data_IF_758364814450
#
_entry.id   IF_758364814450
#
_cell.length_a   1.000
_cell.length_b   1.000
_cell.length_c   1.000
_cell.angle_alpha   90.00
_cell.angle_beta   90.00
_cell.angle_gamma   90.00
#
_symmetry.space_group_name_H-M   'P 1'
#
loop_
_entity.id
_entity.type
_entity.pdbx_description
1 polymer ?
#
# COMPACT_ATOMS: atom_id res chain seq x y z
N UNK A 1 -13.19 -22.15 -13.11
CA UNK A 1 -12.23 -22.53 -11.57
C UNK A 1 -11.33 -21.99 -12.64
N UNK A 2 -10.35 -21.53 -11.39
CA UNK A 2 -8.98 -20.87 -11.50
C UNK A 2 -8.01 -22.24 -11.68
N UNK A 3 -6.93 -22.48 -11.97
CA UNK A 3 -6.30 -23.49 -11.60
C UNK A 3 -5.59 -23.26 -10.25
N UNK A 4 -5.65 -24.29 -9.47
CA UNK A 4 -4.94 -24.12 -8.02
C UNK A 4 -3.16 -23.91 -8.48
N UNK A 5 -2.89 -22.51 -8.02
CA UNK A 5 -1.56 -22.54 -8.01
C UNK A 5 -0.63 -22.81 -6.97
N UNK A 6 0.12 -24.15 -7.38
CA UNK A 6 1.36 -24.66 -6.31
C UNK A 6 1.94 -23.98 -5.85
N UNK A 7 2.39 -23.95 -4.49
CA UNK A 7 3.20 -22.83 -3.68
C UNK A 7 4.42 -22.43 -4.34
N UNK A 8 5.03 -23.17 -5.07
CA UNK A 8 6.36 -22.76 -5.89
C UNK A 8 6.31 -21.54 -6.99
N UNK A 9 4.68 -21.54 -7.34
CA UNK A 9 4.23 -20.49 -8.44
C UNK A 9 4.46 -19.33 -7.96
N UNK A 10 4.11 -19.24 -6.93
CA UNK A 10 4.49 -17.98 -5.87
C UNK A 10 6.09 -17.05 -5.93
N UNK A 11 6.69 -17.97 -6.85
CA UNK A 11 8.09 -17.73 -6.85
C UNK A 11 9.05 -17.63 -7.27
N UNK A 12 7.90 -18.39 -8.32
CA UNK A 12 8.96 -18.84 -10.28
C UNK A 12 9.68 -17.34 -10.69
N UNK A 13 9.38 -16.40 -10.57
CA UNK A 13 9.98 -15.21 -11.43
C UNK A 13 11.33 -15.13 -10.16
N UNK A 14 11.45 -15.38 -9.30
CA UNK A 14 12.21 -14.93 -8.23
C UNK A 14 12.96 -13.51 -8.18
N UNK A 15 11.93 -12.80 -7.83
CA UNK A 15 11.43 -11.12 -7.97
C UNK A 15 12.64 -10.90 -6.79
N UNK A 16 11.77 -11.64 -5.07
CA UNK A 16 13.10 -11.32 -4.24
C UNK A 16 14.19 -11.38 -4.31
N UNK A 17 15.12 -12.34 -4.87
CA UNK A 17 16.41 -12.14 -5.42
C UNK A 17 16.94 -11.40 -5.96
N UNK A 18 16.01 -10.56 -6.84
CA UNK A 18 16.56 -9.52 -7.50
C UNK A 18 16.89 -8.16 -7.10
N UNK A 19 16.67 -8.17 -5.74
CA UNK A 19 16.55 -7.12 -4.51
C UNK A 19 15.59 -5.73 -5.53
N UNK A 20 15.58 -4.73 -4.72
CA UNK A 20 14.67 -3.25 -4.57
C UNK A 20 15.50 -2.39 -5.58
N UNK A 21 16.91 -2.55 -5.31
CA UNK A 21 17.35 -1.52 -5.66
C UNK A 21 17.13 -0.93 -7.23
N UNK A 22 17.11 -1.37 -8.09
CA UNK A 22 16.56 -0.67 -9.31
C UNK A 22 15.31 -0.92 -9.44
N UNK A 23 14.63 -0.71 -9.01
CA UNK A 23 12.90 -0.63 -9.04
C UNK A 23 12.00 0.99 -8.97
N UNK A 24 13.74 1.36 -9.09
CA UNK A 24 13.26 3.35 -9.18
C UNK A 24 14.16 3.79 -10.71
N UNK A 25 14.86 2.58 -10.89
CA UNK A 25 16.21 3.01 -12.01
C UNK A 25 15.42 3.67 -13.36
N UNK A 26 15.84 4.79 -13.46
CA UNK A 26 14.97 5.27 -14.98
C UNK A 26 13.98 6.10 -14.46
N UNK A 27 13.10 5.56 -13.18
CA UNK A 27 11.95 6.34 -13.64
C UNK A 27 12.54 7.88 -12.93
N UNK A 28 11.55 9.01 -13.66
CA UNK A 28 11.69 10.16 -13.91
C UNK A 28 10.82 10.83 -13.13
N UNK A 29 10.92 11.26 -12.15
CA UNK A 29 9.68 12.17 -11.24
C UNK A 29 9.33 13.33 -11.91
N UNK A 30 8.24 13.17 -12.45
CA UNK A 30 7.80 14.79 -13.14
C UNK A 30 6.55 15.10 -12.56
N UNK A 31 6.04 14.53 -11.31
CA UNK A 31 5.02 15.01 -11.20
C UNK A 31 5.20 16.64 -10.47
N UNK A 32 4.47 17.34 -10.42
CA UNK A 32 4.32 18.79 -10.02
C UNK A 32 4.05 18.62 -8.08
N UNK A 33 4.70 19.67 -7.59
CA UNK A 33 4.46 19.61 -5.67
C UNK A 33 3.40 20.79 -5.86
N UNK A 34 2.65 20.63 -4.90
CA UNK A 34 2.23 21.55 -4.06
C UNK A 34 1.90 21.34 -2.52
N UNK A 35 2.85 23.00 -2.06
CA UNK A 35 2.52 22.84 0.05
C UNK A 35 1.66 23.25 0.50
N UNK A 36 0.96 22.38 0.84
CA UNK A 36 -0.34 22.75 1.29
C UNK A 36 -0.34 23.82 2.86
N UNK A 37 0.66 24.10 3.20
CA UNK A 37 1.32 24.89 4.22
C UNK A 37 1.66 26.48 3.63
N UNK A 38 1.68 26.91 2.64
CA UNK A 38 1.86 27.87 1.54
C UNK A 38 0.94 28.29 0.30
N UNK A 39 0.16 27.11 0.34
CA UNK A 39 -1.23 27.06 -1.01
C UNK A 39 -2.31 27.07 -0.01
N UNK A 40 -3.47 27.61 -0.48
CA UNK A 40 -4.77 27.29 -0.38
C UNK A 40 -5.69 26.11 -1.35
N UNK A 41 -7.01 26.13 -0.63
CA UNK A 41 -8.07 25.47 -2.28
C UNK A 41 -8.21 26.05 -3.25
N UNK A 42 -8.26 27.43 -3.73
CA UNK A 42 -8.89 27.93 -4.70
C UNK A 42 -7.77 27.60 -5.89
N UNK A 43 -6.48 27.91 -5.34
CA UNK A 43 -4.86 27.40 -6.20
C UNK A 43 -4.96 26.04 -6.52
N UNK A 44 -5.30 25.24 -5.77
CA UNK A 44 -5.28 23.61 -5.28
C UNK A 44 -6.47 23.58 -6.57
N UNK A 45 -7.55 24.22 -6.81
CA UNK A 45 -8.77 23.86 -7.46
C UNK A 45 -8.24 24.17 -9.27
N UNK A 46 -7.72 25.58 -8.99
CA UNK A 46 -7.55 26.20 -10.65
C UNK A 46 -7.06 25.92 -11.37
N UNK A 47 -4.98 25.13 -10.81
CA UNK A 47 -4.46 24.49 -11.24
C UNK A 47 -4.33 22.97 -11.45
N UNK A 48 -5.34 22.03 -10.21
CA UNK A 48 -4.95 20.97 -10.48
C UNK A 48 -6.31 20.20 -10.54
N UNK A 49 -7.38 20.67 -9.55
CA UNK A 49 -8.67 20.01 -9.17
C UNK A 49 -9.52 20.08 -11.16
N UNK A 50 -9.81 21.08 -11.22
CA UNK A 50 -10.52 21.67 -12.08
C UNK A 50 -9.74 21.45 -14.34
N UNK A 51 -8.91 21.50 -13.54
CA UNK A 51 -8.18 20.52 -15.15
C UNK A 51 -7.91 19.11 -14.93
N UNK A 52 -8.10 19.02 -13.83
CA UNK A 52 -7.94 17.22 -13.84
C UNK A 52 -6.43 16.33 -14.15
N UNK A 53 -5.55 17.59 -13.55
CA UNK A 53 -4.28 17.48 -13.16
C UNK A 53 -3.52 16.75 -12.23
N UNK A 54 -2.51 15.82 -12.11
CA UNK A 54 -1.96 15.43 -11.09
C UNK A 54 -0.95 15.96 -10.10
N UNK A 55 -1.04 15.74 -9.06
CA UNK A 55 -0.50 16.66 -8.08
C UNK A 55 0.11 15.61 -7.14
N UNK A 56 1.07 16.05 -6.32
CA UNK A 56 1.69 15.41 -4.82
C UNK A 56 1.35 16.80 -4.11
N UNK A 57 0.54 16.36 -3.21
CA UNK A 57 0.48 17.79 -1.97
C UNK A 57 1.22 17.28 -0.79
N UNK A 58 1.79 18.00 -0.69
CA UNK A 58 3.11 18.11 0.58
C UNK A 58 2.74 19.03 1.84
N UNK A 59 3.50 18.34 3.34
CA UNK A 59 3.57 18.80 4.41
C UNK A 59 1.49 18.87 5.12
N UNK A 60 1.20 17.95 4.48
CA UNK A 60 -0.44 17.54 4.88
C UNK A 60 -0.84 16.38 6.22
N UNK A 61 -0.10 15.87 6.13
CA UNK A 61 -0.01 14.72 7.11
C UNK A 61 0.91 14.94 8.54
N UNK A 62 2.18 15.95 8.46
CA UNK A 62 2.98 15.88 9.13
C UNK A 62 2.41 15.80 10.42
N UNK A 63 1.59 16.56 10.97
CA UNK A 63 1.21 16.58 12.09
C UNK A 63 0.02 15.28 12.49
N UNK A 64 -0.12 14.41 11.63
CA UNK A 64 -0.71 12.75 12.13
C UNK A 64 -0.18 12.29 12.98
N UNK A 65 -1.40 11.61 13.84
CA UNK A 65 -0.56 10.69 14.76
C UNK A 65 0.22 9.05 13.92
N UNK A 66 -0.86 9.07 12.65
CA UNK A 66 -0.57 8.06 11.87
C UNK A 66 1.43 8.21 11.74
N UNK A 67 1.92 9.15 11.36
CA UNK A 67 3.17 9.75 11.11
C UNK A 67 4.15 8.75 12.42
N UNK A 68 3.65 8.79 13.85
CA UNK A 68 4.72 8.26 14.82
C UNK A 68 4.09 6.80 14.99
N UNK A 69 2.51 6.30 14.87
CA UNK A 69 2.21 5.34 15.69
C UNK A 69 1.80 4.03 14.70
N UNK A 70 1.75 4.55 12.84
CA UNK A 70 2.14 3.46 12.33
C UNK A 70 3.48 2.99 11.99
N UNK A 71 3.75 1.74 12.99
CA UNK A 71 4.87 0.80 12.83
C UNK A 71 4.29 -0.70 12.99
N UNK A 72 5.09 -1.70 11.96
CA UNK A 72 4.48 -2.99 11.99
C UNK A 72 4.35 -3.39 13.56
N UNK A 73 5.47 -3.16 14.70
CA UNK A 73 4.89 -3.21 16.00
C UNK A 73 4.19 -3.12 16.85
N UNK A 74 3.79 -1.60 16.84
CA UNK A 74 2.55 -0.88 17.14
C UNK A 74 1.14 -1.71 16.57
N UNK A 75 0.66 -1.45 15.28
CA UNK A 75 -0.05 -2.53 14.59
C UNK A 75 -0.42 -3.54 15.09
N UNK A 76 0.68 -4.66 14.61
CA UNK A 76 0.80 -5.99 14.91
C UNK A 76 0.25 -6.07 16.82
N UNK A 77 0.66 -5.31 17.61
CA UNK A 77 0.54 -5.22 18.96
C UNK A 77 -0.86 -5.02 19.40
N UNK A 78 -1.42 -3.58 18.85
CA UNK A 78 -3.03 -2.98 19.09
C UNK A 78 -3.96 -3.92 18.02
N UNK A 79 -3.64 -4.06 17.19
CA UNK A 79 -4.43 -4.42 16.07
C UNK A 79 -4.42 -6.05 15.36
N UNK A 80 -3.88 -7.11 16.14
CA UNK A 80 -3.44 -8.27 15.62
C UNK A 80 -4.37 -9.17 15.25
N UNK A 81 -5.37 -8.92 16.13
CA UNK A 81 -6.63 -10.00 16.12
C UNK A 81 -7.65 -9.28 14.80
N UNK A 82 -7.71 -8.22 14.63
CA UNK A 82 -8.28 -7.36 13.50
C UNK A 82 -8.03 -8.33 12.03
N UNK A 83 -9.34 -8.28 11.48
CA UNK A 83 -9.18 -8.59 10.14
C UNK A 83 -8.99 -7.59 9.40
N UNK A 84 -7.95 -7.66 8.18
CA UNK A 84 -7.88 -7.04 7.10
C UNK A 84 -8.10 -7.98 6.28
N UNK A 85 -8.82 -7.28 4.78
CA UNK A 85 -8.96 -7.67 3.50
C UNK A 85 -7.70 -7.53 2.56
N UNK A 86 -7.49 -8.98 2.13
CA UNK A 86 -6.11 -9.51 1.29
C UNK A 86 -6.41 -9.60 0.01
N UNK A 87 -7.56 -9.63 -0.46
CA UNK A 87 -8.25 -10.16 -1.67
C UNK A 87 -9.43 -10.32 -1.66
N UNK A 88 -9.97 -11.15 -2.64
CA UNK A 88 -11.06 -11.45 -3.04
C UNK A 88 -11.14 -13.21 -3.78
N UNK A 89 -11.87 -13.87 -3.81
CA UNK A 89 -12.15 -15.33 -4.20
C UNK A 89 -12.78 -15.12 -5.53
N UNK A 90 -13.28 -16.71 -6.47
CA UNK A 90 -13.49 -16.54 -7.53
C UNK A 90 -14.86 -15.88 -7.55
N UNK A 91 -15.84 -15.95 -6.61
CA UNK A 91 -17.07 -15.53 -6.57
C UNK A 91 -17.20 -13.91 -5.83
N UNK A 92 -15.81 -12.98 -5.70
CA UNK A 92 -15.55 -11.85 -5.39
C UNK A 92 -15.97 -11.74 -4.39
N UNK A 93 -16.08 -12.93 -3.54
CA UNK A 93 -15.82 -12.34 -1.46
C UNK A 93 -14.75 -12.23 -0.76
N UNK A 94 -14.62 -11.38 -0.17
CA UNK A 94 -13.73 -10.57 0.60
C UNK A 94 -12.67 -11.78 1.39
N UNK A 95 -11.48 -11.80 0.74
CA UNK A 95 -10.44 -12.88 1.78
C UNK A 95 -10.22 -11.80 2.95
N UNK A 96 -10.04 -12.20 3.85
CA UNK A 96 -9.41 -11.78 4.96
C UNK A 96 -8.28 -12.28 6.06
N UNK A 97 -7.23 -11.87 6.04
CA UNK A 97 -6.30 -12.41 7.42
C UNK A 97 -6.27 -11.64 8.77
N UNK A 98 -5.63 -12.40 9.91
CA UNK A 98 -5.53 -11.35 10.76
C UNK A 98 -4.40 -10.55 10.79
N UNK A 99 -3.99 -9.49 10.90
CA UNK A 99 -3.24 -8.90 11.02
C UNK A 99 -1.87 -9.04 11.59
N UNK A 100 -1.85 -9.57 12.47
CA UNK A 100 -0.45 -10.60 13.30
C UNK A 100 -0.10 -11.59 12.26
N UNK A 101 -0.74 -12.16 11.47
CA UNK A 101 -0.30 -13.09 10.70
C UNK A 101 -0.21 -12.49 9.46
N UNK A 102 -1.02 -11.45 8.82
CA UNK A 102 -0.11 -10.42 7.80
C UNK A 102 1.24 -9.95 8.03
N UNK A 103 1.60 -9.03 9.09
CA UNK A 103 2.63 -9.20 9.42
C UNK A 103 3.91 -9.70 9.51
N UNK A 104 3.34 -11.19 10.09
CA UNK A 104 4.57 -12.03 10.10
C UNK A 104 4.83 -12.92 8.41
N UNK A 105 3.88 -12.98 7.88
CA UNK A 105 4.06 -13.01 6.59
C UNK A 105 4.68 -11.88 5.35
N UNK A 106 4.48 -10.53 5.78
CA UNK A 106 5.92 -9.50 5.37
C UNK A 106 7.33 -9.99 5.68
N UNK A 107 7.36 -10.54 6.56
CA UNK A 107 8.53 -11.02 7.17
C UNK A 107 9.49 -12.31 6.70
N UNK A 108 8.65 -13.03 6.32
CA UNK A 108 9.07 -14.37 5.59
C UNK A 108 8.59 -14.34 4.44
N UNK A 109 7.99 -13.61 3.44
CA UNK A 109 7.80 -13.90 2.15
C UNK A 109 8.67 -13.64 1.32
N UNK A 110 8.96 -14.86 0.10
CA UNK A 110 9.63 -14.37 -0.75
C UNK A 110 8.89 -14.42 -2.45
N UNK A 111 6.99 -13.93 -1.96
CA UNK A 111 5.97 -14.16 -3.16
C UNK A 111 6.49 -13.12 -4.04
N UNK A 112 6.80 -13.76 -5.32
CA UNK A 112 6.76 -12.64 -6.66
C UNK A 112 5.79 -11.13 -6.68
N UNK A 113 4.56 -11.33 -6.24
CA UNK A 113 3.45 -10.85 -6.44
C UNK A 113 2.47 -11.39 -4.64
N UNK A 114 2.96 -10.48 -3.89
CA UNK A 114 2.97 -10.44 -2.37
C UNK A 114 1.05 -10.77 -1.67
N UNK A 115 0.41 -11.44 -0.80
CA UNK A 115 -1.06 -10.66 -0.61
C UNK A 115 -0.76 -9.34 0.07
N UNK A 116 -1.95 -8.16 -0.27
CA UNK A 116 -1.67 -6.82 -0.28
C UNK A 116 -2.88 -6.39 0.67
N UNK A 117 -2.72 -5.97 2.01
CA UNK A 117 -3.88 -5.61 2.57
C UNK A 117 -4.28 -4.05 1.65
N UNK A 118 -5.76 -4.53 1.13
CA UNK A 118 -6.62 -3.34 1.03
C UNK A 118 -7.94 -3.61 1.56
N UNK A 119 -8.37 -2.72 2.37
CA UNK A 119 -9.32 -2.80 3.55
C UNK A 119 -10.22 -1.63 3.34
N UNK A 120 -11.73 -1.83 2.81
CA UNK A 120 -12.73 -0.51 2.87
C UNK A 120 -13.42 -0.27 3.89
N UNK A 121 -13.30 -1.24 4.83
CA UNK A 121 -14.38 -1.47 6.17
C UNK A 121 -13.95 -0.98 7.09
N UNK A 122 -12.53 -0.58 7.34
CA UNK A 122 -11.67 -0.36 8.70
C UNK A 122 -12.48 1.59 8.78
N UNK A 123 -13.35 1.18 9.82
CA UNK A 123 -14.22 2.39 10.86
C UNK A 123 -14.10 2.66 12.31
#
# INVERSE_FOLDING_TARGET
>A
EYPRRAPEQWTEQRYAERGTDCLLDGVVDTVARLDVGTSDAAEFRARFEAPGVPVMLTGAMERWPAMRSWTFERLRTEFGREKMKVGEDDDGYPVYVRLKHYVRYLAETDDDSPLYVFDSSLA
#
